data_IF_922708938380
#
_entry.id   IF_922708938380
#
_cell.length_a   1.000
_cell.length_b   1.000
_cell.length_c   1.000
_cell.angle_alpha   90.00
_cell.angle_beta   90.00
_cell.angle_gamma   90.00
#
_symmetry.space_group_name_H-M   'P 1'
#
loop_
_entity.id
_entity.type
_entity.pdbx_description
1 polymer ?
#
# COMPACT_ATOMS: atom_id res chain seq x y z
N UNK A 1 24.70 -55.45 -28.85
CA UNK A 1 24.51 -54.36 -28.71
C UNK A 1 23.23 -53.88 -27.73
N UNK A 2 23.58 -53.48 -26.93
CA UNK A 2 22.18 -53.11 -25.93
C UNK A 2 22.23 -51.36 -26.49
N UNK A 3 21.01 -50.74 -26.78
CA UNK A 3 21.56 -49.35 -26.99
C UNK A 3 20.54 -48.60 -25.60
N UNK A 4 21.19 -47.90 -25.29
CA UNK A 4 21.44 -47.37 -24.24
C UNK A 4 20.00 -45.97 -24.11
N UNK A 5 18.93 -46.20 -23.71
CA UNK A 5 17.91 -45.62 -23.62
C UNK A 5 18.16 -44.25 -22.48
N UNK A 6 19.16 -42.86 -22.83
CA UNK A 6 18.98 -41.52 -22.32
C UNK A 6 17.75 -40.74 -23.03
N UNK A 7 16.52 -41.07 -22.81
CA UNK A 7 15.84 -39.50 -23.16
C UNK A 7 15.70 -38.85 -21.91
N UNK A 8 16.91 -37.65 -22.44
CA UNK A 8 17.09 -36.76 -21.81
C UNK A 8 15.77 -36.32 -21.68
N UNK A 9 15.41 -35.88 -20.44
CA UNK A 9 13.83 -35.51 -20.35
C UNK A 9 14.20 -33.46 -21.09
N UNK A 10 12.96 -33.66 -21.23
CA UNK A 10 13.34 -31.69 -22.19
C UNK A 10 13.71 -30.63 -20.78
N UNK A 11 14.35 -29.91 -20.64
CA UNK A 11 14.59 -28.35 -19.61
C UNK A 11 13.25 -27.58 -19.40
N UNK A 12 13.13 -27.92 -18.38
CA UNK A 12 11.64 -27.04 -18.25
C UNK A 12 11.67 -25.79 -18.46
N UNK A 13 10.96 -25.04 -19.46
CA UNK A 13 10.80 -23.65 -19.92
C UNK A 13 11.47 -23.06 -19.29
N UNK A 14 11.94 -21.83 -19.22
CA UNK A 14 12.41 -20.16 -18.61
C UNK A 14 10.66 -20.47 -18.21
N UNK A 15 10.48 -20.56 -16.35
CA UNK A 15 9.70 -19.39 -15.56
C UNK A 15 8.40 -20.85 -15.59
N UNK A 16 8.52 -22.26 -16.08
CA UNK A 16 8.12 -23.45 -15.59
C UNK A 16 7.86 -23.68 -14.02
N UNK A 17 9.24 -23.76 -13.82
CA UNK A 17 9.33 -23.86 -11.97
C UNK A 17 8.55 -22.77 -11.28
N UNK A 18 8.40 -21.32 -11.21
CA UNK A 18 7.90 -20.37 -11.13
C UNK A 18 5.79 -20.95 -10.93
N UNK A 19 5.33 -21.16 -12.37
CA UNK A 19 4.17 -21.57 -12.38
C UNK A 19 3.73 -22.57 -11.78
N UNK A 20 4.59 -23.69 -11.31
CA UNK A 20 4.04 -24.79 -10.51
C UNK A 20 3.85 -24.50 -9.63
N UNK A 21 5.03 -23.55 -8.71
CA UNK A 21 5.50 -23.67 -7.42
C UNK A 21 4.31 -22.32 -6.55
N UNK A 22 3.90 -21.37 -8.03
CA UNK A 22 2.61 -20.29 -7.58
C UNK A 22 1.24 -21.12 -7.28
N UNK A 23 1.26 -22.04 -8.28
CA UNK A 23 -0.04 -22.69 -8.57
C UNK A 23 -0.10 -23.84 -7.45
N UNK A 24 1.13 -24.26 -6.93
CA UNK A 24 0.92 -25.19 -5.23
C UNK A 24 0.64 -24.45 -4.05
N UNK A 25 1.34 -22.97 -4.47
CA UNK A 25 1.20 -22.33 -2.96
C UNK A 25 -0.38 -21.90 -2.80
N UNK A 26 -0.76 -21.16 -3.63
CA UNK A 26 -2.06 -20.69 -4.71
C UNK A 26 -3.47 -21.83 -3.75
N UNK A 27 -2.78 -23.02 -4.49
CA UNK A 27 -3.72 -24.66 -3.93
C UNK A 27 -3.62 -24.41 -2.15
N UNK A 28 -2.47 -24.57 -1.91
CA UNK A 28 -2.57 -24.41 -0.17
C UNK A 28 -3.29 -23.66 0.70
N UNK A 29 -3.02 -22.21 0.06
CA UNK A 29 -3.61 -21.05 0.62
C UNK A 29 -4.97 -21.36 0.83
N UNK A 30 -6.22 -21.63 -1.02
CA UNK A 30 -7.04 -22.18 -0.61
C UNK A 30 -7.23 -23.23 0.35
N UNK A 31 -6.84 -24.08 0.73
CA UNK A 31 -7.09 -25.76 1.69
C UNK A 31 -7.23 -25.16 3.15
N UNK A 32 -6.19 -23.62 3.90
CA UNK A 32 -6.25 -23.25 5.04
C UNK A 32 -7.36 -22.61 4.65
N UNK A 33 -8.06 -21.36 4.26
CA UNK A 33 -9.22 -20.91 4.02
C UNK A 33 -10.33 -21.75 4.57
N UNK A 34 -10.55 -22.95 3.29
CA UNK A 34 -11.66 -23.83 3.45
C UNK A 34 -11.37 -24.67 4.65
N UNK A 35 -10.55 -24.98 5.45
CA UNK A 35 -10.52 -25.68 5.89
C UNK A 35 -11.32 -24.50 7.95
N UNK A 36 -11.01 -23.53 7.69
CA UNK A 36 -11.87 -22.30 8.52
C UNK A 36 -12.68 -21.79 7.99
N UNK A 37 -13.30 -21.41 6.36
CA UNK A 37 -14.56 -21.47 5.93
C UNK A 37 -14.96 -21.60 4.77
N UNK A 38 -15.25 -22.91 4.49
CA UNK A 38 -15.43 -23.35 3.11
C UNK A 38 -16.25 -22.75 1.81
N UNK A 39 -17.25 -21.46 2.26
CA UNK A 39 -17.77 -21.08 1.48
C UNK A 39 -17.42 -19.69 0.74
N UNK A 40 -16.29 -19.52 1.78
CA UNK A 40 -15.32 -18.44 1.02
C UNK A 40 -14.43 -19.17 0.01
N UNK A 41 -13.98 -19.59 0.11
CA UNK A 41 -12.85 -20.93 -0.60
C UNK A 41 -13.53 -21.28 -1.59
N UNK A 42 -14.74 -21.70 -1.79
CA UNK A 42 -15.67 -21.83 -2.94
C UNK A 42 -15.97 -21.06 -3.84
N UNK A 43 -16.43 -19.54 -2.75
CA UNK A 43 -16.22 -18.38 -3.83
C UNK A 43 -14.63 -18.01 -4.34
N UNK A 44 -13.89 -18.29 -3.87
CA UNK A 44 -12.34 -17.88 -4.71
C UNK A 44 -12.11 -18.09 -5.89
N UNK A 45 -12.59 -19.65 -5.64
CA UNK A 45 -12.68 -20.43 -6.90
C UNK A 45 -13.04 -20.00 -7.93
N UNK A 46 -14.55 -19.81 -7.56
CA UNK A 46 -15.63 -19.36 -8.75
C UNK A 46 -14.82 -17.78 -9.49
N UNK A 47 -14.43 -16.88 -8.46
CA UNK A 47 -14.05 -15.58 -9.30
C UNK A 47 -12.56 -15.83 -9.97
N UNK A 48 -12.00 -16.77 -9.65
CA UNK A 48 -10.79 -17.38 -10.60
C UNK A 48 -11.23 -17.71 -12.13
N UNK A 49 -12.45 -18.68 -11.83
CA UNK A 49 -12.69 -19.23 -13.20
C UNK A 49 -13.09 -18.35 -13.94
N UNK A 50 -14.40 -16.91 -13.36
CA UNK A 50 -15.14 -16.14 -14.09
C UNK A 50 -13.71 -15.28 -14.76
N UNK A 51 -12.86 -14.93 -13.78
CA UNK A 51 -11.72 -14.16 -15.01
C UNK A 51 -10.99 -14.87 -15.57
N UNK A 52 -10.78 -16.18 -16.12
CA UNK A 52 -10.31 -16.77 -16.39
C UNK A 52 -11.41 -16.91 -17.69
N UNK A 53 -12.86 -17.70 -18.08
CA UNK A 53 -13.39 -17.02 -18.73
C UNK A 53 -13.85 -15.60 -19.37
N UNK A 54 -13.78 -15.11 -18.63
CA UNK A 54 -14.25 -13.38 -19.39
C UNK A 54 -12.98 -12.52 -20.30
N UNK A 55 -13.78 -11.75 -20.97
CA UNK A 55 -12.32 -10.94 -21.29
C UNK A 55 -12.57 -9.72 -20.59
N UNK A 56 -11.55 -9.09 -20.16
CA UNK A 56 -11.74 -7.83 -18.95
C UNK A 56 -11.44 -6.79 -19.70
N UNK A 57 -12.49 -6.01 -20.22
CA UNK A 57 -12.23 -4.43 -20.74
C UNK A 57 -12.12 -3.28 -19.89
N UNK A 58 -12.90 -3.36 -18.36
CA UNK A 58 -12.75 -2.14 -17.84
C UNK A 58 -11.12 -1.65 -17.73
N UNK A 59 -10.36 -0.54 -18.36
CA UNK A 59 -9.60 -0.26 -18.41
C UNK A 59 -8.36 -0.14 -17.25
N UNK A 60 -9.34 0.18 -15.56
CA UNK A 60 -9.12 0.34 -14.83
C UNK A 60 -8.20 -1.26 -13.87
N UNK A 61 -9.14 -2.25 -14.47
CA UNK A 61 -8.82 -3.31 -14.06
C UNK A 61 -7.25 -4.28 -14.80
N UNK A 62 -6.98 -4.93 -13.73
CA UNK A 62 -5.61 -5.82 -13.92
C UNK A 62 -5.65 -7.29 -13.19
N UNK A 63 -4.44 -8.11 -13.54
CA UNK A 63 -4.23 -8.98 -13.20
C UNK A 63 -2.92 -9.11 -12.00
N UNK A 64 -3.21 -9.01 -10.80
CA UNK A 64 -1.76 -9.16 -10.11
C UNK A 64 -1.26 -10.15 -10.54
N UNK A 65 0.36 -10.63 -10.35
CA UNK A 65 1.42 -11.42 -10.44
C UNK A 65 0.71 -12.61 -9.02
N UNK A 66 0.62 -13.73 -9.05
CA UNK A 66 1.02 -14.83 -7.99
C UNK A 66 1.75 -14.09 -6.55
N UNK A 67 2.91 -13.63 -7.10
CA UNK A 67 3.75 -13.12 -5.60
C UNK A 67 3.60 -12.06 -5.33
N UNK A 68 2.79 -10.42 -5.97
CA UNK A 68 2.30 -9.49 -5.21
C UNK A 68 0.84 -10.12 -4.36
N UNK A 69 -0.02 -11.09 -5.09
CA UNK A 69 -0.91 -11.49 -4.19
C UNK A 69 -0.66 -12.13 -3.04
N UNK A 70 0.48 -13.11 -2.95
CA UNK A 70 0.88 -13.84 -1.45
C UNK A 70 1.65 -12.76 -0.65
N UNK A 71 2.54 -12.13 -1.09
CA UNK A 71 2.67 -10.90 -0.45
C UNK A 71 1.49 -10.40 0.18
N UNK A 72 0.66 -9.67 0.00
CA UNK A 72 -0.53 -9.25 0.76
C UNK A 72 -1.32 -10.61 1.95
N UNK A 73 -0.60 -11.70 1.82
CA UNK A 73 -1.21 -12.39 3.22
C UNK A 73 0.30 -13.10 4.33
N UNK A 74 0.71 -12.05 4.24
CA UNK A 74 2.08 -12.43 5.25
C UNK A 74 1.71 -11.45 6.15
N UNK A 75 2.69 -11.68 7.56
CA UNK A 75 2.96 -11.55 8.93
C UNK A 75 2.66 -9.95 8.98
N UNK A 76 3.39 -8.99 7.93
CA UNK A 76 3.60 -7.66 8.06
C UNK A 76 2.10 -7.13 8.36
N UNK A 77 1.24 -8.06 7.96
CA UNK A 77 -0.26 -7.11 8.46
C UNK A 77 -0.52 -6.74 9.85
N UNK A 78 0.62 -7.68 10.77
CA UNK A 78 0.05 -8.02 11.97
C UNK A 78 1.27 -6.66 12.39
N UNK A 79 2.01 -5.94 11.96
CA UNK A 79 2.50 -5.05 12.79
C UNK A 79 2.51 -3.43 12.19
N UNK A 80 2.13 -2.94 13.23
CA UNK A 80 2.45 -1.57 13.56
C UNK A 80 3.38 -0.13 13.19
N UNK A 81 3.88 0.08 12.74
CA UNK A 81 5.10 0.45 11.89
C UNK A 81 4.45 2.34 11.72
N UNK A 82 3.71 3.01 12.67
CA UNK A 82 3.98 4.22 12.27
C UNK A 82 4.84 4.82 12.76
N UNK A 83 5.16 6.29 11.35
CA UNK A 83 6.10 7.14 11.34
C UNK A 83 7.01 7.30 9.66
N UNK A 84 7.83 6.99 9.70
CA UNK A 84 8.92 7.00 8.81
C UNK A 84 9.80 5.67 8.43
N UNK A 85 10.96 5.48 7.63
CA UNK A 85 11.67 4.46 8.17
C UNK A 85 12.74 5.43 8.73
N UNK A 86 14.01 4.71 9.90
CA UNK A 86 14.60 5.39 10.62
C UNK A 86 13.69 6.18 11.43
N UNK A 87 12.45 6.63 11.34
CA UNK A 87 11.94 7.66 12.10
C UNK A 87 10.43 7.10 12.60
N UNK A 88 10.38 5.41 13.59
CA UNK A 88 9.54 4.74 13.65
C UNK A 88 8.71 5.60 15.44
N UNK A 89 7.51 5.53 15.27
CA UNK A 89 6.94 5.66 16.65
C UNK A 89 7.01 4.38 17.90
N UNK A 90 7.42 3.10 16.84
CA UNK A 90 6.95 2.21 18.06
C UNK A 90 7.89 1.31 17.30
N UNK A 91 8.82 0.33 18.26
CA UNK A 91 9.71 -0.65 18.28
C UNK A 91 9.56 -1.69 16.78
N UNK A 92 10.83 -2.71 16.86
CA UNK A 92 10.59 -3.79 15.95
C UNK A 92 10.49 -3.95 14.71
N UNK A 93 10.75 -2.25 13.64
CA UNK A 93 10.52 -1.86 12.23
C UNK A 93 11.41 -2.35 11.69
N UNK A 94 12.65 -3.27 12.00
CA UNK A 94 13.47 -3.05 10.96
C UNK A 94 13.71 -4.05 9.73
N UNK A 95 12.19 -4.69 9.84
CA UNK A 95 12.21 -5.96 8.45
C UNK A 95 10.87 -4.90 7.63
N UNK A 96 10.14 -3.92 8.70
CA UNK A 96 9.21 -3.01 7.62
C UNK A 96 10.09 -1.95 6.89
N UNK A 97 10.81 -1.20 7.42
CA UNK A 97 11.91 0.01 6.94
C UNK A 97 12.57 -0.50 6.29
N UNK A 98 13.22 -2.13 5.71
CA UNK A 98 13.57 -2.75 4.86
C UNK A 98 12.61 -2.68 3.70
N UNK A 99 11.51 -3.43 3.41
CA UNK A 99 10.49 -3.25 2.72
C UNK A 99 9.92 -1.70 2.31
N UNK A 100 9.67 -1.03 3.03
CA UNK A 100 9.38 0.27 2.98
C UNK A 100 10.83 1.05 1.76
N UNK A 101 11.63 0.38 2.58
CA UNK A 101 12.53 1.35 1.20
C UNK A 101 13.33 0.83 0.01
N UNK A 102 12.92 -0.46 0.31
CA UNK A 102 13.33 -1.02 -1.26
C UNK A 102 11.67 -0.92 -2.28
N UNK A 103 10.37 -0.60 -1.32
CA UNK A 103 9.63 -0.35 -2.58
C UNK A 103 9.38 1.20 -2.75
N UNK A 104 10.12 2.30 -2.17
CA UNK A 104 10.53 3.76 -2.35
C UNK A 104 11.57 3.58 -3.51
N UNK A 105 12.64 3.05 -3.30
CA UNK A 105 13.46 2.63 -4.09
C UNK A 105 12.98 2.44 -5.72
N UNK A 106 12.42 1.09 -5.68
CA UNK A 106 12.11 0.72 -7.08
C UNK A 106 10.79 1.91 -7.53
N UNK A 107 9.82 2.55 -6.74
CA UNK A 107 9.03 3.50 -7.63
C UNK A 107 10.10 4.82 -8.29
N UNK A 108 11.16 5.51 -6.73
CA UNK A 108 11.86 6.36 -7.99
C UNK A 108 12.61 5.67 -8.96
N UNK A 109 13.16 4.57 -9.23
CA UNK A 109 13.94 4.21 -10.07
C UNK A 109 12.65 4.26 -11.62
N UNK A 110 11.79 3.33 -11.24
CA UNK A 110 10.77 3.30 -12.35
C UNK A 110 10.15 4.45 -12.94
N UNK A 111 10.03 5.53 -12.09
CA UNK A 111 9.37 7.03 -12.77
C UNK A 111 10.08 7.85 -12.82
N UNK A 112 11.77 7.98 -12.50
CA UNK A 112 12.70 9.20 -12.33
C UNK A 112 12.20 9.87 -11.51
N UNK A 113 12.09 9.16 -10.11
CA UNK A 113 11.83 10.58 -9.20
C UNK A 113 13.11 10.71 -8.30
N UNK A 114 13.56 12.48 -7.75
CA UNK A 114 13.68 12.30 -6.70
C UNK A 114 13.80 11.42 -5.33
N UNK A 115 12.22 11.33 -4.89
CA UNK A 115 11.80 11.01 -3.69
C UNK A 115 10.10 9.57 -4.04
N UNK A 116 9.87 8.70 -3.28
CA UNK A 116 8.78 8.49 -3.48
C UNK A 116 7.85 8.14 -2.04
N UNK A 117 7.20 8.07 -2.34
CA UNK A 117 6.06 8.30 -0.74
C UNK A 117 5.29 6.97 -0.99
N UNK A 118 5.18 5.64 -0.14
CA UNK A 118 4.73 4.62 -0.92
C UNK A 118 3.65 4.03 0.33
N UNK A 119 3.23 5.01 1.50
CA UNK A 119 2.13 4.55 2.40
C UNK A 119 1.10 4.62 1.92
N UNK A 120 0.56 5.72 1.09
CA UNK A 120 -1.11 5.67 0.84
C UNK A 120 -1.70 4.28 0.83
N UNK A 121 -2.79 4.31 1.18
CA UNK A 121 -3.02 2.75 0.94
C UNK A 121 -3.96 2.84 -0.31
N UNK A 122 -4.37 4.02 -0.83
CA UNK A 122 -5.13 3.96 -2.28
C UNK A 122 -5.24 5.15 -3.23
N UNK A 123 -5.14 5.37 -4.19
CA UNK A 123 -4.97 6.45 -4.79
C UNK A 123 -5.45 7.88 -4.70
N UNK A 124 -6.88 7.15 -3.74
CA UNK A 124 -7.95 8.54 -3.11
C UNK A 124 -7.11 9.08 -1.69
N UNK A 125 -6.34 8.02 -1.42
CA UNK A 125 -5.60 8.87 0.09
C UNK A 125 -3.59 9.61 -0.49
N UNK A 126 -3.43 9.00 -1.49
CA UNK A 126 -2.54 9.55 -2.04
C UNK A 126 -2.52 11.11 -2.60
N UNK A 127 -3.70 11.47 -3.31
CA UNK A 127 -4.48 12.72 -3.64
C UNK A 127 -4.75 13.40 -2.47
N UNK A 128 -5.70 13.08 -1.31
CA UNK A 128 -5.39 13.79 -0.28
C UNK A 128 -4.34 13.98 0.32
N UNK A 129 -3.33 13.20 0.55
CA UNK A 129 -1.72 13.82 1.31
C UNK A 129 -1.17 14.90 0.33
N UNK A 130 -1.32 14.67 -1.20
CA UNK A 130 -0.48 15.34 -1.68
C UNK A 130 -1.25 17.42 -1.76
N UNK A 131 -2.34 16.91 -2.27
CA UNK A 131 -3.33 17.82 -1.56
C UNK A 131 -2.81 19.10 -0.48
N UNK A 132 -3.01 17.88 0.60
CA UNK A 132 -2.96 18.25 2.42
C UNK A 132 -1.32 19.02 2.33
N UNK A 133 -0.58 18.26 2.18
CA UNK A 133 1.44 18.36 2.00
C UNK A 133 1.11 19.87 1.08
N UNK A 134 0.45 20.13 -0.10
CA UNK A 134 0.86 21.47 -1.04
C UNK A 134 -0.09 22.73 0.12
N UNK A 135 -1.26 22.44 0.43
CA UNK A 135 -1.67 23.78 1.53
C UNK A 135 -1.43 23.64 2.82
N UNK A 136 -0.71 22.69 3.74
CA UNK A 136 0.33 23.21 4.57
C UNK A 136 1.19 23.72 4.43
N UNK A 137 1.58 23.62 3.29
CA UNK A 137 3.10 24.03 3.25
C UNK A 137 3.00 25.90 2.11
N UNK A 138 2.40 25.56 1.60
CA UNK A 138 1.60 26.98 0.71
C UNK A 138 1.20 27.67 1.68
N UNK A 139 -0.27 27.42 2.55
CA UNK A 139 -0.91 28.07 3.42
C UNK A 139 -0.73 28.20 4.65
N UNK A 140 -1.25 27.04 5.26
CA UNK A 140 -1.08 26.91 6.72
C UNK A 140 0.33 27.29 7.48
N UNK A 141 1.56 26.98 6.85
CA UNK A 141 3.01 27.00 7.47
C UNK A 141 3.45 28.65 7.17
N UNK A 142 3.01 29.63 6.36
CA UNK A 142 3.22 31.24 6.59
C UNK A 142 1.82 31.68 7.11
N UNK A 143 0.35 31.20 7.33
CA UNK A 143 -0.17 31.61 8.30
C UNK A 143 0.20 31.70 9.97
N UNK A 144 0.19 30.59 9.95
CA UNK A 144 1.24 30.20 11.28
C UNK A 144 2.73 30.84 11.63
N UNK A 145 3.46 31.12 10.41
CA UNK A 145 4.63 32.04 10.79
C UNK A 145 4.00 33.64 10.80
N UNK A 146 2.89 34.12 10.35
CA UNK A 146 1.88 35.74 10.38
C UNK A 146 1.51 35.89 11.74
N UNK A 147 1.25 34.88 12.17
CA UNK A 147 0.43 34.57 13.65
C UNK A 147 1.40 34.88 14.55
N UNK A 148 2.87 34.69 14.11
CA UNK A 148 3.62 34.35 15.29
C UNK A 148 3.75 32.83 16.32
N UNK A 149 3.02 31.72 15.89
CA UNK A 149 2.68 30.40 16.83
C UNK A 149 2.97 29.59 15.75
N UNK A 150 3.26 28.21 16.79
CA UNK A 150 3.92 26.77 16.23
C UNK A 150 3.08 26.00 15.83
N UNK A 151 1.60 25.87 16.15
CA UNK A 151 0.96 24.98 15.65
C UNK A 151 -0.71 25.94 15.62
N UNK A 152 -1.76 25.45 14.52
CA UNK A 152 -3.01 25.76 14.47
C UNK A 152 -3.89 25.83 15.75
N UNK A 153 -3.48 24.96 16.86
CA UNK A 153 -4.48 24.94 18.05
C UNK A 153 -3.68 26.31 18.78
N UNK A 154 -2.92 26.78 18.77
CA UNK A 154 -2.24 28.30 19.36
C UNK A 154 -3.16 29.22 18.60
N UNK A 155 -3.87 29.32 17.79
CA UNK A 155 -4.71 30.38 17.04
C UNK A 155 -5.65 30.91 18.07
N UNK A 156 -5.74 32.06 18.03
CA UNK A 156 -7.07 32.63 18.53
C UNK A 156 -8.16 32.27 17.22
N UNK A 157 -9.27 32.16 17.84
CA UNK A 157 -10.82 32.31 16.74
C UNK A 157 -10.76 33.04 15.39
N UNK A 158 -10.21 34.10 15.89
CA UNK A 158 -10.40 34.91 14.45
C UNK A 158 -9.32 34.87 13.79
N UNK A 159 -8.33 34.58 13.67
CA UNK A 159 -6.58 33.85 13.38
C UNK A 159 -7.03 32.53 12.63
N UNK A 160 -7.59 31.76 13.05
CA UNK A 160 -8.36 30.28 12.68
C UNK A 160 -9.14 30.47 11.67
N UNK A 161 -10.36 31.36 11.69
CA UNK A 161 -11.18 31.23 10.78
C UNK A 161 -10.54 32.14 9.43
N UNK A 162 -9.22 33.30 9.93
CA UNK A 162 -8.60 33.60 8.20
C UNK A 162 -7.80 32.56 8.19
N UNK A 163 -7.19 31.73 8.34
CA UNK A 163 -6.74 30.38 8.05
C UNK A 163 -7.63 29.78 7.17
N UNK A 164 -8.89 29.42 7.95
CA UNK A 164 -9.94 28.34 7.67
C UNK A 164 -10.55 29.15 6.21
N UNK A 165 -10.72 30.51 6.48
CA UNK A 165 -10.91 31.42 4.68
C UNK A 165 -9.97 30.91 3.88
N UNK A 166 -9.01 31.16 3.99
CA UNK A 166 -7.38 30.76 2.76
C UNK A 166 -7.26 29.95 2.49
N UNK A 167 -7.81 28.98 3.44
CA UNK A 167 -7.86 27.04 2.97
C UNK A 167 -9.12 26.86 1.82
N UNK A 168 -9.76 27.45 1.63
CA UNK A 168 -11.00 27.83 0.90
C UNK A 168 -12.00 27.23 1.81
N UNK A 169 -12.24 27.36 2.67
CA UNK A 169 -13.68 27.35 3.71
C UNK A 169 -14.19 25.59 3.82
N UNK A 170 -13.62 25.15 3.12
CA UNK A 170 -13.94 23.54 3.48
C UNK A 170 -13.76 23.24 4.98
N UNK A 171 -15.10 22.33 4.90
CA UNK A 171 -15.15 21.54 6.29
C UNK A 171 -14.28 20.43 7.03
N UNK A 172 -13.36 20.14 5.98
CA UNK A 172 -13.07 18.79 6.09
C UNK A 172 -11.81 18.60 5.90
N UNK A 173 -10.65 19.75 5.67
CA UNK A 173 -9.61 19.88 5.39
C UNK A 173 -8.79 20.58 6.70
N UNK A 174 -8.34 20.04 7.65
CA UNK A 174 -7.17 20.48 8.40
C UNK A 174 -8.22 19.80 10.36
N UNK A 175 -8.18 18.87 10.35
CA UNK A 175 -8.55 18.64 12.16
C UNK A 175 -7.05 19.01 13.14
N UNK A 176 -7.27 19.99 14.16
CA UNK A 176 -6.08 20.04 14.95
C UNK A 176 -6.07 18.50 15.15
N UNK A 177 -4.77 18.46 15.59
CA UNK A 177 -4.25 17.01 15.98
C UNK A 177 -4.54 16.68 17.16
N UNK A 178 -5.83 17.50 18.22
CA UNK A 178 -6.22 17.39 19.51
C UNK A 178 -8.14 17.08 19.04
N UNK A 179 -8.13 16.93 17.56
CA UNK A 179 -9.77 16.62 17.02
C UNK A 179 -9.78 14.62 17.24
N UNK A 180 -8.46 14.47 17.31
CA UNK A 180 -8.33 12.81 17.18
C UNK A 180 -7.78 12.84 18.29
N UNK A 181 -8.50 12.61 19.66
CA UNK A 181 -8.48 12.06 20.76
C UNK A 181 -6.96 11.45 21.17
N UNK A 182 -5.75 11.55 21.55
CA UNK A 182 -4.77 10.66 21.61
C UNK A 182 -5.14 9.59 22.83
N UNK A 183 -5.27 8.13 21.58
CA UNK A 183 -5.88 6.89 22.97
C UNK A 183 -5.11 6.05 23.30
N UNK A 184 -4.32 7.02 24.24
CA UNK A 184 -3.77 6.32 25.62
C UNK A 184 -4.72 5.79 26.53
#
# INVERSE_FOLDING_TARGET
>A
MTADSTLSSPAAAPGADYADTASAAYRATLKVIESVEPRIAAATRKELADQRDSLKLIASENYASPAVLLTMGTWLSDKYAEGTVGHRFYAGCQNVDEVESIAAEHARELFGAPYAYVQPHSGIDANLVAFWAILATRVEAPALTEAGVRGVNDLSEAEWERLRARLGSQRLMGMSLDAGGHLT
#
